data_IF_182957940013
#
_entry.id   IF_182957940013
#
_cell.length_a   1.000
_cell.length_b   1.000
_cell.length_c   1.000
_cell.angle_alpha   90.00
_cell.angle_beta   90.00
_cell.angle_gamma   90.00
#
_symmetry.space_group_name_H-M   'P 1'
#
loop_
_entity.id
_entity.type
_entity.pdbx_description
1 polymer ?
#
# COMPACT_ATOMS: atom_id res chain seq x y z
N UNK A 1 4.72 -8.03 4.17
CA UNK A 1 6.10 -6.92 3.80
C UNK A 1 7.26 -7.36 2.85
N UNK A 2 7.89 -8.32 2.54
CA UNK A 2 8.56 -8.59 1.55
C UNK A 2 8.51 -8.56 0.30
N UNK A 3 7.19 -9.27 0.34
CA UNK A 3 6.62 -9.19 -1.28
C UNK A 3 6.07 -8.06 -1.84
N UNK A 4 5.71 -6.49 -0.40
CA UNK A 4 5.94 -5.34 -0.77
C UNK A 4 7.14 -4.87 -1.27
N UNK A 5 7.96 -4.73 -0.70
CA UNK A 5 9.30 -4.14 -0.97
C UNK A 5 9.75 -4.50 -1.59
N UNK A 6 9.90 -5.87 -2.22
CA UNK A 6 10.95 -6.29 -3.63
C UNK A 6 9.98 -5.41 -4.85
N UNK A 7 8.76 -5.86 -4.98
CA UNK A 7 7.95 -5.16 -6.16
C UNK A 7 8.39 -3.03 -5.84
N UNK A 8 8.04 -2.49 -4.73
CA UNK A 8 8.54 -1.14 -4.70
C UNK A 8 10.29 -1.13 -5.48
N UNK A 9 11.23 -1.62 -4.79
CA UNK A 9 12.24 -1.51 -4.93
C UNK A 9 12.39 -1.80 -6.67
N UNK A 10 12.05 -2.83 -7.16
CA UNK A 10 12.28 -2.90 -8.61
C UNK A 10 11.10 -2.46 -9.91
N UNK A 11 10.19 -1.82 -9.07
CA UNK A 11 9.33 -1.38 -10.02
C UNK A 11 9.76 0.62 -10.44
N UNK A 12 10.21 0.68 -11.67
CA UNK A 12 10.49 1.83 -11.98
C UNK A 12 9.59 2.89 -12.19
N UNK A 13 9.90 4.24 -11.61
CA UNK A 13 9.21 5.64 -11.24
C UNK A 13 8.39 5.17 -9.51
N UNK A 14 8.64 4.22 -8.99
CA UNK A 14 8.28 3.94 -7.66
C UNK A 14 8.82 5.08 -6.71
N UNK A 15 8.13 5.18 -5.74
CA UNK A 15 8.74 5.91 -4.64
C UNK A 15 9.82 5.57 -3.47
N UNK A 16 11.08 5.45 -3.78
CA UNK A 16 12.07 4.78 -2.80
C UNK A 16 11.18 4.36 -0.91
N UNK A 17 12.19 2.93 -0.94
CA UNK A 17 11.98 2.73 0.24
C UNK A 17 12.60 3.54 1.08
N UNK A 18 11.52 3.35 2.42
CA UNK A 18 12.17 4.36 4.29
C UNK A 18 12.64 3.00 4.90
N UNK A 19 11.63 2.51 5.05
CA UNK A 19 11.93 1.32 5.94
C UNK A 19 10.61 0.26 5.89
N UNK A 20 10.95 -1.25 5.96
CA UNK A 20 10.61 -2.38 6.13
C UNK A 20 10.72 -3.10 7.46
N UNK A 21 9.10 -3.48 7.97
CA UNK A 21 9.31 -3.87 9.30
C UNK A 21 8.39 -5.07 9.52
N UNK A 22 8.72 -6.04 10.24
CA UNK A 22 7.39 -6.59 10.64
C UNK A 22 7.17 -6.92 12.09
N UNK A 23 7.51 -5.61 12.85
CA UNK A 23 7.36 -5.66 14.16
C UNK A 23 5.41 -5.13 14.12
N UNK A 24 4.74 -5.65 14.79
CA UNK A 24 3.26 -4.81 14.40
C UNK A 24 3.13 -3.62 14.64
N UNK A 25 2.43 -2.35 14.48
CA UNK A 25 2.28 -1.14 14.14
C UNK A 25 0.86 -0.64 14.12
N UNK A 26 0.02 -0.45 15.23
CA UNK A 26 -1.42 -0.12 15.17
C UNK A 26 -1.99 -1.54 14.84
N UNK A 27 -2.80 -1.21 13.98
CA UNK A 27 -3.54 -2.21 13.44
C UNK A 27 -2.58 -3.31 11.98
N UNK A 28 -1.70 -2.83 11.96
CA UNK A 28 -0.94 -3.23 10.64
C UNK A 28 -0.12 -4.17 11.53
N UNK A 29 0.07 -5.75 10.40
CA UNK A 29 1.08 -6.37 11.71
C UNK A 29 2.70 -6.57 10.77
N UNK A 30 2.98 -5.36 10.06
CA UNK A 30 3.81 -4.79 9.35
C UNK A 30 4.06 -4.11 8.72
N UNK A 31 4.89 -2.71 8.10
CA UNK A 31 4.51 -2.33 7.37
C UNK A 31 5.90 -2.29 6.58
N UNK A 32 5.58 -1.38 5.32
CA UNK A 32 6.44 -1.40 4.28
C UNK A 32 6.60 -0.14 3.32
N UNK A 33 7.05 1.21 4.12
CA UNK A 33 7.05 2.83 3.90
C UNK A 33 7.80 3.16 2.78
N UNK A 34 6.87 3.67 1.75
CA UNK A 34 7.88 4.41 0.89
C UNK A 34 7.50 5.85 1.03
N UNK A 35 8.53 6.67 0.76
CA UNK A 35 8.62 8.12 1.22
C UNK A 35 8.34 8.78 -0.80
N UNK A 36 7.89 9.31 -1.01
CA UNK A 36 8.07 10.35 -2.49
C UNK A 36 9.61 11.58 -2.26
N UNK A 37 9.83 11.51 -2.80
CA UNK A 37 10.82 12.36 -3.85
C UNK A 37 10.73 13.69 -3.65
N UNK A 38 9.29 13.86 -4.60
CA UNK A 38 8.80 14.94 -4.31
C UNK A 38 7.49 15.47 -4.00
N UNK A 39 7.05 16.23 -3.50
CA UNK A 39 5.73 16.75 -3.70
C UNK A 39 4.56 16.40 -4.61
N UNK A 40 3.80 15.56 -5.02
CA UNK A 40 3.18 15.04 -6.49
C UNK A 40 1.49 15.75 -5.90
N UNK A 41 1.30 16.49 -6.90
CA UNK A 41 -0.51 17.17 -6.51
C UNK A 41 -1.44 16.61 -7.48
N UNK A 42 -1.04 15.86 -8.29
CA UNK A 42 -1.64 14.89 -9.13
C UNK A 42 -0.84 13.78 -9.25
N UNK A 43 -1.67 12.26 -9.67
CA UNK A 43 -1.04 11.04 -9.70
C UNK A 43 -1.06 10.38 -11.52
N UNK A 44 -0.16 10.16 -11.94
CA UNK A 44 -0.34 9.68 -13.42
C UNK A 44 -1.23 7.96 -13.79
N UNK A 45 -0.95 7.65 -14.89
CA UNK A 45 -1.38 6.29 -14.63
C UNK A 45 -0.64 5.46 -14.22
N UNK A 46 0.53 5.44 -14.51
CA UNK A 46 1.75 4.49 -14.42
C UNK A 46 2.13 4.63 -12.71
N UNK A 47 1.83 5.70 -12.38
CA UNK A 47 1.84 5.42 -10.70
C UNK A 47 0.46 4.80 -10.05
N UNK A 48 -0.65 4.86 -10.66
CA UNK A 48 -1.42 4.15 -10.03
C UNK A 48 -1.31 3.39 -9.91
N UNK A 49 -0.79 1.91 -11.08
CA UNK A 49 -0.66 1.12 -11.34
C UNK A 49 0.08 0.11 -10.54
N UNK A 50 1.18 1.04 -10.45
CA UNK A 50 2.64 0.92 -9.73
C UNK A 50 2.41 0.77 -8.24
N UNK A 51 1.52 2.10 -7.60
CA UNK A 51 1.02 1.68 -6.03
C UNK A 51 0.29 0.14 -5.97
N UNK A 52 -0.49 0.10 -7.29
CA UNK A 52 -1.66 -1.76 -7.36
C UNK A 52 -0.70 -2.48 -7.22
N UNK A 53 0.43 -2.75 -8.35
CA UNK A 53 1.09 -3.89 -8.24
C UNK A 53 1.91 -3.96 -6.56
N UNK A 54 2.10 -2.85 -6.18
CA UNK A 54 2.69 -2.75 -4.59
C UNK A 54 1.96 -3.48 -3.93
N UNK A 55 0.98 -3.15 -3.54
CA UNK A 55 0.13 -3.67 -2.44
C UNK A 55 -0.82 -5.30 -2.74
N UNK A 56 -0.73 -5.28 -4.43
CA UNK A 56 -0.68 -7.07 -4.50
C UNK A 56 0.57 -7.91 -3.95
N UNK A 57 1.76 -7.45 -3.65
CA UNK A 57 2.79 -8.07 -3.24
C UNK A 57 3.09 -8.71 -1.97
N UNK A 58 1.96 -8.34 -0.67
CA UNK A 58 1.63 -9.29 0.52
C UNK A 58 0.75 -10.56 -0.16
N UNK A 59 -0.07 -10.30 -0.94
CA UNK A 59 -0.69 -11.84 -1.55
C UNK A 59 -0.34 -12.38 -2.63
N UNK A 60 0.75 -11.94 -3.13
CA UNK A 60 1.52 -12.80 -4.23
C UNK A 60 2.27 -13.79 -3.20
N UNK A 61 3.11 -13.06 -2.43
CA UNK A 61 4.19 -13.37 -1.80
C UNK A 61 3.77 -14.77 -1.03
N UNK A 62 2.68 -14.38 -0.60
CA UNK A 62 2.15 -15.80 0.68
C UNK A 62 1.34 -16.85 -0.19
N UNK A 63 0.74 -16.35 -1.48
CA UNK A 63 0.67 -17.30 -2.38
C UNK A 63 1.78 -18.30 -3.46
N UNK A 64 3.01 -17.73 -3.42
CA UNK A 64 3.68 -18.52 -4.11
C UNK A 64 4.62 -19.33 -2.61
N UNK A 65 4.44 -18.88 -1.76
CA UNK A 65 5.58 -19.70 -0.57
C UNK A 65 4.18 -20.75 -0.22
N UNK A 66 3.13 -20.65 0.03
CA UNK A 66 2.32 -21.34 1.17
C UNK A 66 1.02 -21.70 0.38
N UNK A 67 1.22 -21.40 -1.10
CA UNK A 67 -0.02 -21.68 -2.32
C UNK A 67 -1.14 -20.76 -1.91
N UNK A 68 -2.45 -20.94 -2.51
CA UNK A 68 -3.77 -19.82 -2.40
C UNK A 68 -4.28 -20.49 -0.80
N UNK A 69 -4.24 -21.85 -0.46
CA UNK A 69 -4.92 -22.29 0.45
C UNK A 69 -4.14 -21.43 1.59
N UNK A 70 -2.96 -21.27 1.66
CA UNK A 70 -2.21 -21.00 2.82
C UNK A 70 -2.36 -19.47 2.80
N UNK A 71 -3.14 -18.46 1.70
CA UNK A 71 -2.92 -17.50 1.88
C UNK A 71 -4.26 -17.23 3.29
N UNK A 72 -3.75 -15.09 3.91
CA UNK A 72 -4.05 -15.13 5.07
C UNK A 72 -5.22 -13.74 5.20
N UNK A 73 -6.17 -13.75 5.57
CA UNK A 73 -6.80 -12.12 5.87
C UNK A 73 -6.32 -11.02 5.92
N UNK A 74 -4.71 -11.36 6.21
CA UNK A 74 -3.80 -9.93 5.97
C UNK A 74 -3.92 -9.38 5.13
N UNK A 75 -4.04 -9.57 3.72
CA UNK A 75 -3.87 -9.34 2.79
C UNK A 75 -5.24 -8.41 2.80
N UNK A 76 -6.36 -8.37 3.33
CA UNK A 76 -7.49 -7.76 2.98
C UNK A 76 -7.63 -6.40 2.60
N UNK A 77 -6.27 -5.31 3.57
CA UNK A 77 -6.39 -3.98 3.50
C UNK A 77 -5.77 -3.75 2.07
N UNK A 78 -5.08 -4.41 1.45
CA UNK A 78 -3.98 -4.44 0.68
C UNK A 78 -5.12 -4.26 -0.23
N UNK A 79 -6.00 -5.42 -0.77
CA UNK A 79 -7.04 -5.64 -1.94
C UNK A 79 -7.78 -4.64 -1.96
N UNK A 80 -8.35 -3.91 -0.66
CA UNK A 80 -9.41 -3.09 -0.48
C UNK A 80 -8.68 -1.68 -1.34
N UNK A 81 -7.36 -1.50 -0.50
CA UNK A 81 -7.22 -0.10 -1.61
C UNK A 81 -6.72 -0.25 -2.98
N UNK A 82 -5.95 -1.42 -3.09
CA UNK A 82 -5.98 -1.38 -4.54
C UNK A 82 -7.23 -1.18 -5.38
N UNK A 83 -8.48 -2.22 -5.01
CA UNK A 83 -9.38 -1.92 -5.32
C UNK A 83 -9.92 -0.42 -5.36
N UNK A 84 -9.83 0.37 -4.54
CA UNK A 84 -10.30 1.65 -4.31
C UNK A 84 -9.58 2.94 -5.51
N UNK A 85 -8.39 2.08 -5.34
CA UNK A 85 -7.45 3.15 -6.61
C UNK A 85 -8.05 2.83 -7.77
N UNK A 86 -8.32 1.16 -8.25
CA UNK A 86 -8.87 0.75 -9.46
C UNK A 86 -10.03 1.27 -10.24
N UNK A 87 -10.87 1.77 -9.44
CA UNK A 87 -12.08 2.27 -9.14
C UNK A 87 -12.36 3.73 -9.56
N UNK A 88 -11.08 4.38 -8.84
CA UNK A 88 -10.39 6.10 -9.09
C UNK A 88 -10.24 5.84 -10.57
N UNK A 89 -9.47 5.35 -10.79
CA UNK A 89 -9.10 5.07 -12.11
C UNK A 89 -9.99 5.07 -13.42
N UNK A 90 -11.04 4.16 -13.31
CA UNK A 90 -11.89 3.90 -14.74
C UNK A 90 -13.03 4.99 -14.22
N UNK A 91 -13.21 5.22 -13.18
CA UNK A 91 -14.70 5.87 -12.50
C UNK A 91 -14.14 7.87 -12.74
N UNK A 92 -13.31 7.66 -12.03
CA UNK A 92 -13.34 9.27 -12.03
C UNK A 92 -11.86 9.68 -13.06
N UNK A 93 -11.06 9.02 -13.32
CA UNK A 93 -9.81 9.41 -13.94
C UNK A 93 -9.72 9.47 -15.63
N UNK A 94 -11.14 8.40 -15.71
CA UNK A 94 -10.95 7.92 -17.06
C UNK A 94 -9.93 7.45 -17.26
N UNK A 95 -8.74 6.54 -16.84
CA UNK A 95 -7.85 5.53 -17.10
C UNK A 95 -7.85 4.37 -17.07
N UNK A 96 -9.25 4.25 -18.22
CA UNK A 96 -9.48 2.51 -18.69
C UNK A 96 -9.59 2.80 -20.28
N UNK A 97 -10.25 1.73 -20.45
CA UNK A 97 -10.59 1.82 -22.02
C UNK A 97 -12.63 2.49 -22.44
N UNK A 98 -13.05 2.56 -21.10
CA UNK A 98 -13.90 3.74 -21.63
C UNK A 98 -13.78 4.87 -21.55
N UNK A 99 -12.29 5.08 -21.77
CA UNK A 99 -11.99 7.27 -22.05
C UNK A 99 -12.26 7.86 -21.33
N UNK A 100 -12.24 9.14 -21.13
CA UNK A 100 -12.30 10.68 -19.84
C UNK A 100 -13.26 10.77 -20.07
N UNK A 101 -14.18 9.76 -19.07
CA UNK A 101 -15.56 9.82 -18.94
C UNK A 101 -15.88 9.77 -17.56
N UNK A 102 -16.20 10.79 -16.58
CA UNK A 102 -16.81 11.08 -15.45
C UNK A 102 -17.86 10.04 -15.00
N UNK A 103 -17.49 9.55 -14.08
CA UNK A 103 -18.88 8.15 -13.37
C UNK A 103 -18.55 7.59 -12.12
N UNK A 104 -18.36 8.91 -11.41
CA UNK A 104 -18.51 9.42 -9.78
C UNK A 104 -19.51 9.61 -9.71
N UNK A 105 -20.28 9.83 -8.66
CA UNK A 105 -21.65 9.88 -7.92
C UNK A 105 -20.96 11.68 -7.57
N UNK A 106 -21.39 13.06 -8.08
CA UNK A 106 -21.19 14.30 -7.30
C UNK A 106 -21.91 14.08 -5.38
N UNK A 107 -20.52 14.22 -4.83
CA UNK A 107 -21.16 14.46 -3.66
C UNK A 107 -21.99 15.65 -3.19
N UNK A 108 -23.21 15.54 -3.04
CA UNK A 108 -24.05 16.26 -2.86
C UNK A 108 -24.30 16.31 -1.41
N UNK A 109 -23.96 17.82 -1.36
CA UNK A 109 -23.39 18.13 0.55
C UNK A 109 -24.53 17.69 1.54
N UNK A 110 -23.67 17.19 2.33
CA UNK A 110 -24.52 16.14 3.06
C UNK A 110 -25.81 17.23 3.93
N UNK A 111 -25.77 18.18 3.67
CA UNK A 111 -27.17 19.45 4.49
C UNK A 111 -28.40 18.92 3.32
N UNK A 112 -28.48 18.00 2.40
CA UNK A 112 -29.24 18.09 1.49
C UNK A 112 -30.60 16.86 1.30
N UNK A 113 -30.77 16.23 2.40
CA UNK A 113 -31.24 15.54 2.88
C UNK A 113 -31.07 14.08 3.47
N UNK A 114 -30.63 13.67 4.38
CA UNK A 114 -30.65 12.55 4.69
C UNK A 114 -32.14 11.24 4.43
N UNK A 115 -33.02 11.74 3.92
CA UNK A 115 -34.27 11.55 3.54
C UNK A 115 -34.17 10.38 2.23
N UNK A 116 -33.22 10.65 1.45
CA UNK A 116 -33.28 9.69 0.29
C UNK A 116 -32.33 8.13 0.32
N UNK A 117 -33.25 7.95 1.74
CA UNK A 117 -33.01 6.33 1.73
C UNK A 117 -33.01 5.59 0.80
N UNK A 118 -31.76 4.74 0.54
CA UNK A 118 -31.94 3.45 -0.51
C UNK A 118 -32.71 3.59 -2.01
N UNK A 119 -31.24 4.42 -2.33
CA UNK A 119 -31.70 4.38 -4.16
C UNK A 119 -30.55 4.83 -4.63
N UNK A 120 -29.12 3.82 -4.60
CA UNK A 120 -28.16 4.68 -5.47
C UNK A 120 -29.09 4.79 -7.10
N UNK A 121 -29.57 5.49 -7.68
CA UNK A 121 -29.46 5.68 -8.98
C UNK A 121 -28.67 5.45 -9.83
N UNK A 122 -28.04 4.05 -10.14
CA UNK A 122 -27.18 4.02 -11.22
C UNK A 122 -26.70 5.07 -12.01
N UNK A 123 -26.00 6.28 -12.01
CA UNK A 123 -26.20 7.28 -13.00
C UNK A 123 -25.77 6.97 -14.52
N UNK A 124 -25.88 5.81 -14.64
CA UNK A 124 -25.31 5.00 -15.60
C UNK A 124 -26.18 3.33 -15.39
N UNK A 125 -26.21 2.59 -16.81
CA UNK A 125 -26.85 1.68 -17.24
C UNK A 125 -26.17 0.43 -16.35
N UNK A 126 -27.36 -0.62 -16.52
CA UNK A 126 -26.86 -1.72 -16.14
C UNK A 126 -25.44 -2.39 -16.76
N UNK A 127 -25.45 -2.32 -17.66
CA UNK A 127 -24.54 -2.47 -19.29
C UNK A 127 -23.17 -1.81 -18.86
N UNK A 128 -23.36 -0.23 -18.72
CA UNK A 128 -22.09 0.59 -18.58
C UNK A 128 -21.70 0.32 -17.01
N UNK A 129 -22.45 -0.23 -15.75
CA UNK A 129 -22.08 -0.53 -14.46
C UNK A 129 -21.27 -2.08 -14.15
N UNK A 130 -21.34 -2.87 -15.67
CA UNK A 130 -20.39 -4.03 -15.74
C UNK A 130 -19.40 -3.57 -16.50
N UNK A 131 -19.46 -2.79 -17.58
CA UNK A 131 -18.37 -2.56 -18.19
C UNK A 131 -17.63 -1.79 -17.12
N UNK A 132 -17.98 -0.98 -16.29
CA UNK A 132 -17.09 -0.02 -15.12
C UNK A 132 -16.51 -1.55 -14.21
N UNK A 133 -17.05 -2.45 -13.94
CA UNK A 133 -16.89 -3.55 -12.90
C UNK A 133 -15.39 -4.44 -13.59
N UNK A 134 -15.90 -4.85 -15.27
CA UNK A 134 -14.95 -5.47 -16.23
C UNK A 134 -13.49 -4.84 -15.89
N UNK A 135 -13.79 -3.38 -16.53
CA UNK A 135 -12.25 -2.51 -16.53
C UNK A 135 -11.83 -2.94 -14.93
N UNK A 136 -12.30 -2.31 -13.93
CA UNK A 136 -11.83 -2.75 -12.54
C UNK A 136 -11.08 -3.67 -12.30
N UNK A 137 -11.66 -5.01 -12.71
CA UNK A 137 -10.91 -6.26 -12.53
C UNK A 137 -9.98 -6.44 -13.47
N UNK A 138 -10.03 -5.69 -14.67
CA UNK A 138 -9.16 -6.27 -15.62
C UNK A 138 -7.84 -5.40 -15.19
N UNK A 139 -7.98 -3.47 -14.94
CA UNK A 139 -6.44 -3.42 -14.16
C UNK A 139 -5.97 -4.13 -13.51
N UNK A 140 -6.83 -4.67 -11.87
CA UNK A 140 -6.14 -5.24 -10.98
C UNK A 140 -5.47 -6.77 -11.16
N UNK A 141 -6.06 -7.35 -12.38
CA UNK A 141 -5.75 -9.07 -12.94
C UNK A 141 -4.13 -7.88 -13.84
N UNK A 142 -4.07 -7.46 -14.49
CA UNK A 142 -2.75 -6.67 -15.02
C UNK A 142 -1.99 -6.45 -14.16
N UNK A 143 -2.21 -5.56 -13.18
CA UNK A 143 -1.35 -5.18 -12.26
C UNK A 143 -1.07 -6.56 -11.59
N UNK A 144 -1.44 -7.40 -11.04
CA UNK A 144 -0.81 -8.99 -10.54
C UNK A 144 -0.16 -10.00 -11.10
N UNK A 145 -0.78 -9.66 -12.54
CA UNK A 145 0.75 -10.56 -13.56
C UNK A 145 1.31 -10.16 -13.28
N UNK A 146 1.73 -8.76 -14.00
CA UNK A 146 3.05 -8.18 -13.98
C UNK A 146 3.98 -8.11 -12.34
N UNK A 147 2.79 -7.31 -11.37
CA UNK A 147 3.73 -8.02 -10.05
C UNK A 147 4.13 -9.55 -9.64
N UNK A 148 3.66 -10.68 -10.30
CA UNK A 148 3.72 -12.27 -10.02
C UNK A 148 5.07 -12.52 -10.75
N UNK A 149 4.99 -11.86 -12.18
CA UNK A 149 6.04 -11.89 -13.22
C UNK A 149 6.88 -11.39 -12.06
N UNK A 150 7.32 -10.01 -11.77
CA UNK A 150 8.56 -9.38 -11.45
C UNK A 150 9.11 -10.23 -10.22
N UNK A 151 8.11 -10.79 -9.15
CA UNK A 151 8.09 -11.69 -8.19
C UNK A 151 8.99 -12.58 -8.65
N UNK A 152 8.41 -13.46 -9.25
CA UNK A 152 9.44 -14.56 -9.70
C UNK A 152 10.32 -14.67 -10.02
N UNK A 153 11.07 -13.11 -11.09
CA UNK A 153 12.27 -13.19 -11.59
C UNK A 153 12.79 -12.52 -10.57
N UNK A 154 12.43 -12.33 -8.96
CA UNK A 154 13.44 -11.45 -8.29
C UNK A 154 13.23 -12.45 -7.12
N UNK A 155 12.94 -14.21 -7.24
CA UNK A 155 12.19 -15.16 -6.18
C UNK A 155 13.82 -14.97 -4.92
N UNK A 156 15.02 -14.81 -5.24
CA UNK A 156 16.07 -14.64 -4.75
C UNK A 156 16.18 -13.63 -4.03
N UNK A 157 15.95 -12.52 -4.40
CA UNK A 157 15.90 -11.48 -3.60
C UNK A 157 14.60 -11.20 -2.48
N UNK A 158 13.40 -11.44 -2.56
CA UNK A 158 12.38 -11.93 -2.07
C UNK A 158 12.94 -12.88 -1.09
N UNK A 159 13.16 -13.81 -1.23
CA UNK A 159 13.91 -14.81 0.34
C UNK A 159 14.74 -14.48 0.68
N UNK A 160 16.06 -14.14 -0.09
CA UNK A 160 17.08 -12.84 1.12
C UNK A 160 16.48 -11.57 1.71
N UNK A 161 15.22 -11.28 1.50
CA UNK A 161 14.69 -10.34 2.21
C UNK A 161 13.79 -10.35 3.72
N UNK A 162 12.96 -11.62 3.16
CA UNK A 162 11.98 -12.48 4.38
C UNK A 162 13.10 -12.79 5.39
N UNK A 163 14.52 -13.80 4.88
CA UNK A 163 14.75 -14.21 5.86
C UNK A 163 16.00 -13.03 6.31
N UNK A 164 16.37 -11.87 5.99
CA UNK A 164 16.90 -10.74 6.92
C UNK A 164 15.73 -10.25 7.70
N UNK A 165 14.58 -10.04 7.36
CA UNK A 165 13.62 -9.52 8.13
C UNK A 165 13.59 -10.18 9.57
N UNK A 166 13.12 -11.38 9.30
CA UNK A 166 13.46 -12.39 10.75
C UNK A 166 14.46 -12.55 11.56
N UNK A 167 15.94 -11.91 10.85
CA UNK A 167 16.63 -11.79 11.93
C UNK A 167 17.00 -10.16 12.20
N UNK A 168 16.16 -9.29 11.32
CA UNK A 168 15.80 -7.66 12.13
C UNK A 168 15.39 -7.31 12.74
N UNK A 169 14.16 -7.79 11.67
CA UNK A 169 12.99 -7.39 12.50
C UNK A 169 12.42 -6.28 11.74
N UNK A 170 13.14 -5.06 11.39
CA UNK A 170 13.44 -3.80 11.02
C UNK A 170 14.74 -3.71 10.04
N UNK A 171 14.24 -2.99 8.65
CA UNK A 171 15.52 -2.49 8.34
C UNK A 171 15.13 -1.27 7.65
N UNK A 172 16.22 -0.12 7.54
CA UNK A 172 15.82 0.73 6.73
C UNK A 172 15.84 0.26 5.08
N UNK A 173 15.91 1.62 3.86
CA UNK A 173 15.46 1.61 2.87
C UNK A 173 16.49 1.59 2.23
N UNK A 174 17.75 2.56 2.88
CA UNK A 174 19.00 2.28 2.68
C UNK A 174 19.78 0.35 2.73
N UNK A 175 19.75 0.09 3.87
CA UNK A 175 19.75 -1.29 4.70
C UNK A 175 18.88 -2.69 3.18
N UNK A 176 18.02 -2.01 2.55
CA UNK A 176 17.49 -3.17 1.62
C UNK A 176 17.90 -2.41 0.35
N UNK A 177 18.59 -1.67 0.19
CA UNK A 177 19.35 -1.25 -1.01
C UNK A 177 20.74 -1.88 -0.88
N UNK A 178 20.81 -1.68 0.04
CA UNK A 178 22.50 -2.83 0.34
C UNK A 178 22.37 -4.43 0.45
N UNK A 179 21.53 -4.54 0.97
CA UNK A 179 21.01 -6.35 0.80
C UNK A 179 20.70 -6.37 -0.70
N UNK A 180 20.23 -5.77 -1.46
CA UNK A 180 19.85 -6.55 -2.51
C UNK A 180 21.48 -6.46 -3.43
N UNK A 181 21.91 -5.22 -3.50
CA UNK A 181 23.28 -5.06 -4.13
C UNK A 181 24.57 -5.88 -3.98
N UNK A 182 24.65 -5.86 -2.34
CA UNK A 182 25.43 -6.78 -2.10
C UNK A 182 25.43 -8.46 -1.36
N UNK A 183 23.96 -8.65 -1.43
CA UNK A 183 23.69 -9.80 -1.41
C UNK A 183 23.62 -10.21 -0.02
N UNK A 184 24.19 -9.74 1.13
CA UNK A 184 24.29 -9.35 2.58
C UNK A 184 24.42 -8.57 3.52
N UNK A 185 23.58 -8.51 4.56
CA UNK A 185 23.96 -7.21 5.58
C UNK A 185 24.85 -7.98 6.44
N UNK A 186 25.69 -6.44 7.11
CA UNK A 186 26.96 -7.24 8.36
C UNK A 186 25.65 -7.50 9.33
N UNK A 187 26.33 -8.39 10.18
CA UNK A 187 25.20 -9.23 11.37
C UNK A 187 24.71 -7.74 12.06
N UNK A 188 23.63 -8.19 12.69
CA UNK A 188 22.66 -7.31 13.50
C UNK A 188 23.94 -7.34 15.27
N UNK A 189 24.69 -5.32 14.85
CA UNK A 189 25.13 -5.50 16.09
C UNK A 189 24.36 -5.53 17.20
N UNK A 190 25.24 -6.71 18.36
CA UNK A 190 24.54 -7.20 19.69
C UNK A 190 24.25 -5.82 20.28
N UNK A 191 22.67 -5.44 20.86
CA UNK A 191 22.42 -4.80 21.89
C UNK A 191 22.73 -4.47 22.52
N UNK A 192 23.69 -3.41 23.39
CA UNK A 192 24.18 -2.78 24.45
C UNK A 192 23.81 -4.36 25.55
N UNK A 193 24.33 -4.21 26.58
CA UNK A 193 23.48 -4.95 27.74
C UNK A 193 22.61 -3.90 28.42
N UNK A 194 21.49 -4.64 28.21
CA UNK A 194 20.42 -3.71 29.21
C UNK A 194 20.98 -3.29 30.48
N UNK A 195 21.23 -2.68 31.04
CA UNK A 195 21.57 -2.28 32.27
C UNK A 195 20.23 -1.85 33.19
N UNK A 196 20.22 -2.97 33.96
CA UNK A 196 19.96 -3.33 35.41
C UNK A 196 20.01 -2.33 36.12
N UNK A 197 19.63 -1.21 36.35
CA UNK A 197 19.32 -0.31 37.48
C UNK A 197 19.85 1.20 37.63
N UNK A 198 18.82 2.12 37.06
CA UNK A 198 18.85 3.41 37.55
C UNK A 198 17.56 4.14 37.28
N UNK A 199 16.48 4.05 38.38
CA UNK A 199 15.94 4.33 39.38
C UNK A 199 15.55 5.85 39.45
N UNK A 200 15.57 6.72 38.43
CA UNK A 200 15.02 7.92 38.99
C UNK A 200 13.91 8.60 37.65
N UNK A 201 12.57 8.63 38.24
CA UNK A 201 11.68 9.66 38.76
C UNK A 201 11.21 10.95 37.92
N UNK A 202 9.71 10.79 37.74
CA UNK A 202 8.85 11.20 37.42
C UNK A 202 8.81 12.85 36.99
N UNK A 203 8.73 13.16 35.64
CA UNK A 203 8.46 14.83 35.62
C UNK A 203 7.51 14.48 34.84
N UNK A 204 6.15 14.82 35.01
CA UNK A 204 4.70 15.04 34.21
C UNK A 204 5.17 16.43 33.73
N UNK A 205 4.86 16.79 32.35
CA UNK A 205 4.63 17.70 31.75
C UNK A 205 3.35 17.46 30.75
N UNK A 206 2.32 18.11 31.06
CA UNK A 206 1.50 18.17 29.98
C UNK A 206 1.19 17.24 28.81
N UNK A 207 -0.13 16.84 29.07
CA UNK A 207 -0.87 16.36 27.67
C UNK A 207 -1.26 17.53 26.81
N UNK A 208 -0.78 17.78 26.18
CA UNK A 208 -2.05 17.95 24.75
C UNK A 208 -2.47 17.45 23.96
N UNK A 209 -4.07 17.20 24.44
CA UNK A 209 -4.77 16.21 23.35
C UNK A 209 -4.83 16.40 22.28
N UNK A 210 -3.90 15.80 21.20
CA UNK A 210 -4.34 16.14 19.92
C UNK A 210 -5.70 14.34 19.71
N UNK A 211 -6.74 15.20 18.92
CA UNK A 211 -8.02 14.20 18.75
C UNK A 211 -7.64 13.21 17.62
N UNK A 212 -7.89 12.50 17.62
CA UNK A 212 -7.98 10.59 17.14
C UNK A 212 -8.72 10.88 15.73
N UNK A 213 -8.11 11.62 14.49
CA UNK A 213 -8.71 11.30 13.12
C UNK A 213 -7.52 10.51 12.21
N UNK A 214 -8.75 9.62 11.61
CA UNK A 214 -8.30 8.38 11.31
C UNK A 214 -7.61 8.56 9.56
N UNK A 215 -7.08 9.30 9.40
CA UNK A 215 -6.72 9.51 7.98
C UNK A 215 -4.89 9.55 8.05
N UNK A 216 -4.44 8.96 8.94
CA UNK A 216 -2.96 8.97 8.60
C UNK A 216 -2.45 7.31 7.67
N UNK A 217 -2.77 7.73 6.18
CA UNK A 217 -2.06 7.16 5.04
C UNK A 217 -2.85 7.42 3.93
N UNK A 218 -2.76 8.59 3.74
CA UNK A 218 -2.83 9.42 2.66
C UNK A 218 -1.97 10.51 2.37
N UNK A 219 -1.50 9.79 1.28
CA UNK A 219 -1.10 10.57 -0.38
C UNK A 219 -2.21 10.35 -1.23
N UNK A 220 -3.33 11.10 -0.95
CA UNK A 220 -4.50 11.45 -2.08
C UNK A 220 -4.68 12.67 -2.02
N UNK A 221 -3.88 13.70 -3.35
CA UNK A 221 -3.98 15.14 -2.89
C UNK A 221 -5.63 15.54 -3.02
N UNK A 222 -6.06 15.89 -1.94
CA UNK A 222 -7.59 16.95 -2.16
C UNK A 222 -8.00 17.04 -3.93
N UNK A 223 -9.26 16.67 -4.00
CA UNK A 223 -9.39 17.03 -5.35
C UNK A 223 -9.69 18.39 -5.39
N UNK A 224 -9.80 19.48 -4.66
CA UNK A 224 -9.99 20.67 -4.97
C UNK A 224 -9.09 21.91 -4.11
N UNK A 225 -8.10 22.23 -5.01
CA UNK A 225 -7.41 23.41 -4.57
C UNK A 225 -8.16 24.29 -4.71
N UNK A 226 -9.52 24.80 -5.37
CA UNK A 226 -10.21 25.71 -5.48
C UNK A 226 -11.41 26.76 -5.25
#
# INVERSE_FOLDING_TARGET
EAGHAVIAFYTEDADPLHKVTIIPHGRALGVTMQVPEEDRYSVNLKDNRNLIKILMGGYLAESMFYGVEGTTSGVSNDLQRAKQIATRMVKEFGMSSLGPVFYGTEETSPFLGREMGRGGLAEHSDETAREIDNEVRGVIQTCLEEARNLLNEKRDKLELLADSLMEWETLSGEQVTELFEVGNLPPRPKAPPEDEGGSMADSETEAESISEDPTVSGIIPDPNPA
#
